data_IF_468071161778
#
_entry.id   IF_468071161778
#
_cell.length_a   1.000
_cell.length_b   1.000
_cell.length_c   1.000
_cell.angle_alpha   90.00
_cell.angle_beta   90.00
_cell.angle_gamma   90.00
#
_symmetry.space_group_name_H-M   'P 1'
#
loop_
_entity.id
_entity.type
_entity.pdbx_description
1 polymer ?
#
# COMPACT_ATOMS: atom_id res chain seq x y z
N UNK A 1 -5.50 -4.27 9.54
CA UNK A 1 -5.19 -5.99 9.09
C UNK A 1 -5.09 -6.53 10.76
N UNK A 2 -4.06 -5.88 11.12
CA UNK A 2 -3.59 -6.05 12.96
C UNK A 2 -4.80 -6.63 13.92
N UNK A 3 -5.52 -5.41 13.84
CA UNK A 3 -6.98 -5.53 14.25
C UNK A 3 -8.02 -6.86 13.86
N UNK A 4 -7.77 -7.16 13.07
CA UNK A 4 -9.03 -8.11 12.36
C UNK A 4 -8.60 -9.84 12.65
N UNK A 5 -6.64 -9.91 12.61
CA UNK A 5 -6.16 -11.05 12.94
C UNK A 5 -6.33 -11.03 14.00
N UNK A 6 -5.77 -9.96 14.99
CA UNK A 6 -6.50 -9.90 16.49
C UNK A 6 -7.55 -10.49 17.21
N UNK A 7 -8.72 -10.09 16.52
CA UNK A 7 -10.39 -10.33 16.48
C UNK A 7 -10.59 -11.92 16.15
N UNK A 8 -9.98 -12.14 15.05
CA UNK A 8 -10.15 -13.84 14.40
C UNK A 8 -9.18 -14.33 15.82
N UNK A 9 -8.42 -14.16 15.84
CA UNK A 9 -7.67 -15.07 17.11
C UNK A 9 -8.68 -14.77 18.11
N UNK A 10 -9.38 -14.35 18.55
CA UNK A 10 -10.22 -14.40 19.73
C UNK A 10 -11.36 -15.32 19.22
N UNK A 11 -12.17 -15.01 18.30
CA UNK A 11 -12.90 -16.21 18.03
C UNK A 11 -12.45 -17.65 17.73
N UNK A 12 -11.29 -17.74 17.85
CA UNK A 12 -10.43 -19.27 17.24
C UNK A 12 -9.76 -19.19 15.75
N UNK A 13 -10.11 -18.11 15.18
CA UNK A 13 -9.39 -18.01 13.79
C UNK A 13 -7.80 -17.63 13.62
N UNK A 14 -7.71 -18.22 12.88
CA UNK A 14 -5.93 -17.93 12.56
C UNK A 14 -5.85 -17.46 10.94
N UNK A 15 -6.13 -15.84 11.13
CA UNK A 15 -5.39 -15.30 9.54
C UNK A 15 -4.52 -15.19 9.20
N UNK A 16 -4.01 -15.10 8.09
CA UNK A 16 -2.57 -15.32 7.77
C UNK A 16 -2.55 -13.42 7.57
N UNK A 17 -0.89 -13.03 7.83
CA UNK A 17 -0.56 -11.78 7.60
C UNK A 17 -0.85 -11.22 5.98
N UNK A 18 -1.04 -10.31 5.64
CA UNK A 18 -1.46 -9.46 4.65
C UNK A 18 -0.31 -8.36 4.58
N UNK A 19 -0.37 -8.05 5.51
CA UNK A 19 0.58 -6.45 5.31
C UNK A 19 2.13 -6.78 6.10
N UNK A 20 3.11 -6.53 5.62
CA UNK A 20 4.32 -6.28 6.44
C UNK A 20 5.23 -5.70 6.32
N UNK A 21 4.82 -4.09 6.64
CA UNK A 21 5.73 -2.81 6.80
C UNK A 21 6.14 -2.72 5.09
N UNK A 22 4.94 -2.61 4.53
CA UNK A 22 5.60 -2.52 2.65
C UNK A 22 6.23 -1.32 2.16
N UNK A 23 5.68 -0.16 3.32
CA UNK A 23 6.38 0.74 2.74
C UNK A 23 7.93 0.93 3.32
N UNK A 24 8.65 0.07 3.72
CA UNK A 24 10.14 -0.26 4.39
C UNK A 24 10.54 -1.28 2.98
N UNK A 25 10.18 -0.97 2.01
CA UNK A 25 10.46 -1.76 1.26
C UNK A 25 11.95 -0.98 0.25
N UNK A 26 12.68 -1.78 -0.63
CA UNK A 26 13.75 -1.55 -1.59
C UNK A 26 13.87 -1.83 -3.08
N UNK A 27 12.85 -2.02 -3.46
CA UNK A 27 12.35 -2.54 -4.27
C UNK A 27 10.55 -2.28 -4.89
N UNK A 28 9.84 -2.32 -5.93
CA UNK A 28 8.73 -2.21 -5.77
C UNK A 28 8.37 -3.43 -6.26
N UNK A 29 9.46 -4.37 -6.33
CA UNK A 29 8.77 -6.24 -6.36
C UNK A 29 8.84 -6.50 -4.65
N UNK A 30 9.63 -5.92 -3.91
CA UNK A 30 9.48 -6.25 -2.45
C UNK A 30 8.11 -5.58 -2.20
N UNK A 31 8.07 -4.82 -2.05
CA UNK A 31 6.66 -4.08 -1.60
C UNK A 31 5.47 -4.85 -1.87
N UNK A 32 5.49 -5.21 -3.34
CA UNK A 32 4.26 -6.39 -3.48
C UNK A 32 4.30 -7.89 -3.03
N UNK A 33 5.58 -8.04 -2.16
CA UNK A 33 5.56 -9.09 -1.79
C UNK A 33 5.16 -8.84 -0.08
N UNK A 34 5.34 -7.66 0.76
CA UNK A 34 4.53 -7.11 1.77
C UNK A 34 3.08 -6.41 1.61
N UNK A 35 2.70 -6.43 0.07
CA UNK A 35 1.69 -5.60 0.62
C UNK A 35 0.75 -6.68 -0.28
N UNK A 36 -0.69 -6.99 0.83
CA UNK A 36 -1.87 -7.61 0.23
C UNK A 36 -0.85 -8.88 0.01
N UNK A 37 -0.69 -9.70 0.70
CA UNK A 37 0.38 -11.23 0.26
C UNK A 37 -0.41 -12.09 0.07
N UNK A 38 -1.97 -11.88 0.70
CA UNK A 38 -2.69 -13.45 -0.18
C UNK A 38 -3.37 -13.34 -1.06
N UNK A 39 -3.79 -11.85 -1.30
CA UNK A 39 -4.04 -11.33 -3.06
C UNK A 39 -2.62 -12.41 -4.23
N UNK A 40 -1.67 -11.48 -3.63
CA UNK A 40 -0.76 -12.04 -4.53
C UNK A 40 -0.01 -13.15 -4.26
N UNK A 41 -0.58 -14.38 -3.20
CA UNK A 41 0.29 -15.73 -3.58
C UNK A 41 -1.25 -16.41 -4.22
N UNK A 42 -2.56 -15.58 -4.62
CA UNK A 42 -3.45 -16.38 -5.15
C UNK A 42 -3.11 -15.95 -6.99
N UNK A 43 -2.81 -14.91 -7.03
CA UNK A 43 -2.36 -14.92 -8.62
C UNK A 43 -1.72 -15.87 -9.18
N UNK A 44 -0.36 -15.60 -8.23
CA UNK A 44 0.89 -16.16 -8.50
C UNK A 44 0.21 -17.61 -8.56
N UNK A 45 0.02 -18.42 -7.46
CA UNK A 45 -0.84 -19.91 -8.17
C UNK A 45 -1.58 -20.35 -9.02
N UNK A 46 -2.54 -19.28 -9.13
CA UNK A 46 -3.81 -19.85 -10.00
C UNK A 46 -3.65 -19.23 -11.29
N UNK A 47 -2.78 -17.83 -11.36
CA UNK A 47 -2.74 -17.73 -12.85
C UNK A 47 -1.12 -17.80 -13.38
N UNK A 48 -0.23 -17.07 -12.82
CA UNK A 48 1.50 -16.79 -12.59
C UNK A 48 2.12 -18.77 -13.05
N UNK A 49 1.75 -19.69 -12.50
CA UNK A 49 2.48 -20.64 -12.41
C UNK A 49 1.39 -21.80 -13.23
N UNK A 50 0.32 -21.56 -13.74
CA UNK A 50 -0.46 -22.29 -14.90
C UNK A 50 0.31 -21.71 -16.09
N UNK A 51 -0.04 -20.46 -16.13
CA UNK A 51 1.06 -19.66 -17.33
C UNK A 51 2.31 -20.49 -17.56
N UNK A 52 3.11 -21.31 -16.82
CA UNK A 52 4.41 -21.35 -16.92
C UNK A 52 5.23 -21.06 -15.69
N UNK A 53 5.09 -19.82 -15.04
CA UNK A 53 6.11 -19.36 -14.21
C UNK A 53 6.83 -18.59 -15.03
N UNK A 54 7.76 -19.26 -14.43
CA UNK A 54 9.39 -18.64 -14.81
C UNK A 54 10.43 -19.46 -15.59
N UNK A 55 9.67 -20.84 -15.44
CA UNK A 55 10.42 -21.64 -16.15
C UNK A 55 10.64 -22.26 -17.40
N UNK A 56 10.17 -21.53 -17.72
CA UNK A 56 9.86 -21.36 -19.93
C UNK A 56 10.51 -19.95 -20.56
N UNK A 57 11.64 -19.82 -19.75
CA UNK A 57 12.85 -18.35 -20.15
C UNK A 57 12.14 -16.91 -19.84
N UNK A 58 13.15 -16.47 -20.20
CA UNK A 58 12.93 -15.15 -19.40
C UNK A 58 11.60 -14.23 -20.74
N UNK A 59 11.58 -14.48 -21.85
CA UNK A 59 10.40 -13.75 -22.88
C UNK A 59 9.13 -14.46 -21.64
N UNK A 60 9.07 -15.66 -21.60
CA UNK A 60 7.92 -16.23 -21.08
C UNK A 60 7.16 -15.16 -19.59
N UNK A 61 8.67 -15.19 -18.94
CA UNK A 61 8.52 -14.55 -17.66
C UNK A 61 7.92 -13.30 -17.89
N UNK A 62 8.30 -12.78 -18.43
CA UNK A 62 7.80 -11.16 -18.63
C UNK A 62 6.20 -11.47 -19.24
N UNK A 63 6.11 -11.46 -20.41
CA UNK A 63 4.46 -11.50 -20.29
C UNK A 63 3.62 -12.36 -19.95
N UNK A 64 3.96 -13.36 -18.19
CA UNK A 64 3.13 -13.82 -17.61
C UNK A 64 3.13 -12.35 -16.75
N UNK A 65 4.11 -11.65 -15.83
CA UNK A 65 4.20 -10.79 -15.17
C UNK A 65 3.03 -9.80 -15.81
N UNK A 66 3.43 -9.32 -16.67
CA UNK A 66 2.69 -8.42 -17.40
C UNK A 66 1.31 -8.93 -17.33
N UNK A 67 1.00 -10.11 -17.95
CA UNK A 67 -0.82 -10.40 -17.85
C UNK A 67 -1.01 -10.46 -16.50
N UNK A 68 -0.30 -11.25 -15.82
CA UNK A 68 -0.98 -11.16 -13.98
C UNK A 68 -1.30 -9.58 -13.66
N UNK A 69 -0.30 -8.67 -13.61
CA UNK A 69 -0.78 -7.36 -13.04
C UNK A 69 -1.97 -6.40 -13.81
N UNK A 70 -1.63 -6.64 -15.09
CA UNK A 70 -2.83 -6.22 -16.14
C UNK A 70 -4.23 -6.50 -15.30
N UNK A 71 -4.08 -8.18 -15.13
CA UNK A 71 -5.39 -8.72 -14.35
C UNK A 71 -5.30 -8.47 -13.51
N UNK A 72 -4.36 -8.07 -12.46
CA UNK A 72 -4.88 -7.58 -10.91
C UNK A 72 -5.42 -6.04 -11.22
N UNK A 73 -4.98 -5.41 -12.19
CA UNK A 73 -5.31 -3.84 -12.22
C UNK A 73 -7.04 -4.09 -12.63
N UNK A 74 -7.33 -4.71 -13.54
CA UNK A 74 -8.71 -5.53 -13.91
C UNK A 74 -9.78 -5.74 -12.73
N UNK A 75 -9.28 -6.69 -11.65
CA UNK A 75 -9.69 -7.16 -10.73
C UNK A 75 -10.61 -5.79 -9.31
N UNK A 76 -9.45 -4.95 -9.83
CA UNK A 76 -9.75 -3.56 -8.74
C UNK A 76 -10.72 -3.00 -9.18
N UNK A 77 -11.63 -3.42 -10.60
CA UNK A 77 -12.25 -2.24 -11.08
C UNK A 77 -12.40 -2.24 -12.94
N UNK A 78 -13.82 -2.36 -13.65
CA UNK A 78 -13.87 -2.36 -14.94
C UNK A 78 -13.53 -0.68 -15.34
N UNK A 79 -12.34 0.00 -14.97
CA UNK A 79 -11.85 1.25 -15.80
C UNK A 79 -10.26 1.43 -16.20
N UNK A 80 -9.97 2.09 -17.13
CA UNK A 80 -8.88 2.66 -17.50
C UNK A 80 -7.87 2.61 -16.35
N UNK A 81 -7.91 3.66 -15.30
CA UNK A 81 -7.04 3.90 -14.16
C UNK A 81 -6.29 2.83 -13.73
N UNK A 82 -7.09 1.55 -13.42
CA UNK A 82 -6.86 0.08 -13.00
C UNK A 82 -6.12 -0.55 -13.54
N UNK A 83 -6.22 -0.63 -14.73
CA UNK A 83 -5.85 -1.03 -15.92
C UNK A 83 -4.22 -0.79 -15.97
N UNK A 84 -4.36 0.74 -16.18
CA UNK A 84 -3.19 1.69 -16.22
C UNK A 84 -2.01 1.17 -15.14
N UNK A 85 -2.93 1.51 -14.06
CA UNK A 85 -1.99 1.10 -12.74
C UNK A 85 -1.75 -0.58 -12.40
N UNK A 86 -1.99 -1.34 -13.22
CA UNK A 86 -1.98 -2.85 -13.05
C UNK A 86 0.00 -3.15 -14.03
N UNK A 87 -0.87 -2.25 -15.48
CA UNK A 87 0.16 -2.49 -16.45
C UNK A 87 1.36 -1.87 -15.82
N UNK A 88 0.97 -0.21 -15.28
CA UNK A 88 2.28 0.23 -14.81
C UNK A 88 3.58 -0.51 -13.83
N UNK A 89 2.71 -1.30 -12.69
CA UNK A 89 3.41 -1.89 -11.80
C UNK A 89 4.10 -3.21 -12.16
N UNK A 90 3.28 -4.18 -13.20
CA UNK A 90 3.67 -4.80 -14.23
C UNK A 90 5.05 -4.39 -14.76
N UNK A 91 5.10 -3.58 -15.69
CA UNK A 91 6.48 -2.60 -16.02
C UNK A 91 7.55 -2.28 -15.43
N UNK A 92 7.23 -2.10 -14.23
CA UNK A 92 8.07 -1.25 -13.44
C UNK A 92 8.78 -3.09 -12.37
N UNK A 93 8.37 -3.60 -12.19
CA UNK A 93 8.54 -5.17 -11.61
C UNK A 93 9.23 -5.87 -13.11
N UNK A 94 9.05 -5.97 -14.24
CA UNK A 94 9.64 -6.20 -15.41
C UNK A 94 11.48 -5.66 -15.19
N UNK A 95 11.39 -4.39 -15.42
CA UNK A 95 12.48 -3.49 -15.18
C UNK A 95 13.26 -4.13 -14.09
N UNK A 96 12.64 -3.94 -12.79
CA UNK A 96 13.41 -4.49 -11.71
C UNK A 96 14.37 -5.75 -11.99
N UNK A 97 13.29 -6.59 -12.69
CA UNK A 97 13.70 -8.22 -12.96
C UNK A 97 14.79 -8.20 -13.76
N UNK A 98 14.69 -7.30 -15.17
CA UNK A 98 15.76 -7.42 -15.94
C UNK A 98 17.55 -7.04 -15.51
N UNK A 99 17.36 -5.74 -14.33
CA UNK A 99 18.54 -4.88 -15.01
C UNK A 99 18.78 -4.38 -13.47
N UNK A 100 17.05 -3.02 -13.16
CA UNK A 100 17.23 -2.24 -12.04
C UNK A 100 17.09 -3.03 -10.43
N UNK A 101 17.01 -4.10 -10.77
CA UNK A 101 17.38 -4.84 -9.06
C UNK A 101 18.19 -4.74 -8.40
N UNK A 102 19.52 -5.50 -10.11
CA UNK A 102 20.78 -5.19 -9.67
C UNK A 102 21.36 -4.05 -9.04
N UNK A 103 20.74 -2.82 -9.51
CA UNK A 103 21.65 -1.34 -9.59
C UNK A 103 20.93 -1.07 -7.81
N UNK A 104 19.37 -1.50 -7.70
CA UNK A 104 18.89 -1.03 -6.63
C UNK A 104 19.64 -1.63 -5.41
N UNK A 105 20.09 -3.33 -5.28
CA UNK A 105 21.07 -3.71 -4.35
C UNK A 105 22.05 -3.43 -4.09
N UNK A 106 23.52 -2.33 -5.07
CA UNK A 106 24.38 -1.90 -5.05
C UNK A 106 24.14 -0.25 -4.19
N UNK A 107 23.18 0.61 -4.66
CA UNK A 107 23.10 1.88 -4.26
C UNK A 107 22.85 1.76 -2.80
N UNK A 108 23.53 2.89 -1.53
CA UNK A 108 22.49 3.22 -0.15
C UNK A 108 20.99 2.86 -0.72
N UNK A 109 20.50 1.82 1.22
CA UNK A 109 19.65 1.90 1.59
C UNK A 109 18.26 2.44 1.23
N UNK A 110 18.69 3.81 1.47
CA UNK A 110 18.04 5.43 1.17
C UNK A 110 17.58 5.62 -0.08
N UNK A 111 18.28 5.34 -1.08
CA UNK A 111 18.16 5.71 -2.09
C UNK A 111 16.77 4.70 -3.23
N UNK A 112 17.52 3.25 -2.14
CA UNK A 112 16.63 1.98 -3.17
C UNK A 112 15.31 2.29 -2.72
N UNK A 113 15.15 3.15 -1.28
CA UNK A 113 14.09 3.16 -0.31
C UNK A 113 13.15 4.14 -1.09
N UNK A 114 13.85 5.86 -1.36
CA UNK A 114 13.52 6.70 -1.46
C UNK A 114 12.91 5.97 -3.45
N UNK A 115 13.42 5.68 -4.11
CA UNK A 115 13.12 5.30 -5.68
C UNK A 115 11.59 4.36 -5.64
N UNK A 116 11.74 3.43 -4.14
CA UNK A 116 10.61 2.94 -4.12
C UNK A 116 9.20 3.77 -3.40
N UNK A 117 9.43 4.26 -2.98
CA UNK A 117 8.58 4.94 -1.90
C UNK A 117 7.73 6.02 -3.42
N UNK A 118 8.69 6.41 -3.96
CA UNK A 118 8.24 7.45 -5.17
C UNK A 118 7.36 7.09 -6.54
N UNK A 119 7.91 5.52 -6.63
CA UNK A 119 7.46 4.74 -7.92
C UNK A 119 5.58 4.33 -7.00
N UNK A 120 5.68 4.09 -5.56
CA UNK A 120 4.54 3.44 -5.18
C UNK A 120 3.64 4.60 -5.12
N UNK A 121 3.88 5.99 -4.42
CA UNK A 121 3.25 7.16 -4.31
C UNK A 121 2.71 7.60 -5.75
N UNK A 122 3.49 7.38 -6.69
CA UNK A 122 3.06 7.59 -8.18
C UNK A 122 1.73 6.20 -8.79
N UNK A 123 2.37 5.39 -8.48
CA UNK A 123 0.99 4.61 -8.61
C UNK A 123 -0.31 4.67 -7.71
N UNK A 124 -0.31 4.85 -6.57
CA UNK A 124 -1.50 5.51 -5.79
C UNK A 124 -2.20 6.75 -6.41
N UNK A 125 -1.53 7.54 -6.90
CA UNK A 125 -2.03 8.63 -8.12
C UNK A 125 -2.82 8.04 -8.90
N UNK A 126 -2.30 7.06 -9.47
CA UNK A 126 -2.78 6.43 -10.86
C UNK A 126 -4.38 5.85 -10.27
N UNK A 127 -4.31 5.31 -9.07
CA UNK A 127 -5.03 4.46 -8.64
C UNK A 127 -6.77 5.51 -8.33
N UNK A 128 -6.29 6.74 -7.69
CA UNK A 128 -7.40 7.59 -6.58
C UNK A 128 -7.57 8.70 -7.54
N UNK A 129 -6.20 9.09 -8.94
CA UNK A 129 -6.86 10.59 -9.63
C UNK A 129 -8.43 10.33 -9.68
N UNK A 130 -8.85 9.45 -10.31
CA UNK A 130 -9.92 9.67 -11.53
C UNK A 130 -11.22 9.37 -10.74
N UNK A 131 -12.53 9.60 -11.00
CA UNK A 131 -13.56 9.64 -10.32
C UNK A 131 -14.18 8.50 -11.11
N UNK A 132 -14.76 7.29 -10.49
CA UNK A 132 -15.66 6.62 -10.80
C UNK A 132 -16.90 6.70 -12.08
N UNK A 133 -16.57 5.81 -13.28
CA UNK A 133 -17.07 6.00 -14.05
C UNK A 133 -16.96 7.43 -15.13
N UNK A 134 -16.44 8.19 -14.90
CA UNK A 134 -15.93 9.25 -15.64
C UNK A 134 -14.53 9.40 -16.57
N UNK A 135 -14.37 7.95 -16.51
CA UNK A 135 -12.56 7.53 -17.12
C UNK A 135 -13.22 7.13 -18.76
N UNK A 136 -12.51 7.41 -19.98
CA UNK A 136 -12.49 6.79 -21.22
C UNK A 136 -10.89 6.74 -21.35
N UNK A 137 -10.73 6.23 -22.01
CA UNK A 137 -8.95 5.51 -22.85
C UNK A 137 -7.94 7.20 -22.66
N UNK A 138 -8.92 7.84 -23.53
CA UNK A 138 -8.78 9.53 -24.25
C UNK A 138 -8.54 10.10 -23.56
N UNK A 139 -9.14 10.26 -22.24
CA UNK A 139 -8.96 11.37 -20.70
C UNK A 139 -8.50 10.86 -19.70
N UNK A 140 -7.67 9.38 -19.53
CA UNK A 140 -7.18 9.27 -17.82
C UNK A 140 -5.99 9.85 -17.60
N UNK A 141 -5.21 10.01 -19.11
CA UNK A 141 -3.58 10.53 -19.20
C UNK A 141 -4.02 12.18 -18.48
N UNK A 142 -4.98 12.94 -18.96
CA UNK A 142 -4.91 14.22 -18.79
C UNK A 142 -5.38 14.23 -17.32
N UNK A 143 -6.24 13.30 -16.96
CA UNK A 143 -7.15 13.40 -15.25
C UNK A 143 -5.89 13.03 -14.53
N UNK A 144 -4.40 12.27 -14.46
CA UNK A 144 -3.39 11.61 -13.69
C UNK A 144 -2.95 13.04 -14.00
N UNK A 145 -2.41 13.79 -14.88
CA UNK A 145 -1.45 14.61 -15.39
C UNK A 145 -2.27 15.74 -14.43
N UNK A 146 -3.05 16.03 -14.41
CA UNK A 146 -3.87 17.69 -13.84
C UNK A 146 -3.47 16.93 -12.59
N UNK A 147 -3.70 15.81 -12.00
CA UNK A 147 -3.42 15.66 -10.45
C UNK A 147 -2.08 15.93 -10.23
N UNK A 148 -0.92 15.34 -10.96
CA UNK A 148 0.48 14.99 -10.90
C UNK A 148 0.92 16.59 -10.58
N UNK A 149 0.41 17.50 -11.81
CA UNK A 149 0.97 18.76 -11.84
C UNK A 149 0.34 19.58 -10.72
N UNK A 150 -0.89 19.59 -9.79
CA UNK A 150 -2.06 19.82 -8.79
C UNK A 150 -1.06 19.60 -7.36
N UNK A 151 -0.26 18.68 -7.39
CA UNK A 151 0.73 18.22 -6.39
C UNK A 151 1.60 19.16 -6.21
N UNK A 152 2.39 19.83 -7.21
CA UNK A 152 3.35 20.78 -7.51
C UNK A 152 2.76 21.81 -7.69
N UNK A 153 1.55 22.12 -7.68
CA UNK A 153 0.93 24.07 -7.44
C UNK A 153 1.44 24.33 -9.09
N UNK A 154 1.13 22.77 -10.22
CA UNK A 154 0.97 23.84 -11.23
C UNK A 154 -0.47 24.20 -11.79
N UNK A 155 -1.43 24.14 -10.48
CA UNK A 155 -3.19 24.90 -10.57
C UNK A 155 -2.42 26.17 -10.03
N UNK A 156 -1.48 27.10 -9.66
CA UNK A 156 -1.35 28.17 -8.99
C UNK A 156 -1.43 28.02 -7.27
N UNK A 157 -1.59 27.27 -7.08
CA UNK A 157 -1.44 26.83 -5.42
C UNK A 157 -0.78 25.96 -4.86
N UNK A 158 0.21 25.91 -4.23
CA UNK A 158 0.51 25.09 -3.82
C UNK A 158 0.61 24.41 -2.40
N UNK A 159 -0.17 25.16 -1.29
CA UNK A 159 -0.89 25.30 -0.39
C UNK A 159 -2.30 26.05 -0.11
N UNK A 160 -3.10 25.61 -0.12
CA UNK A 160 -4.21 26.79 0.56
C UNK A 160 -4.59 26.57 1.76
N UNK A 161 -5.89 26.93 2.06
CA UNK A 161 -6.16 26.79 3.63
C UNK A 161 -6.97 25.37 3.90
N UNK A 162 -7.58 24.88 2.89
CA UNK A 162 -7.90 23.38 2.88
C UNK A 162 -6.78 22.64 3.05
N UNK A 163 -6.00 22.67 2.61
CA UNK A 163 -4.68 21.75 3.19
C UNK A 163 -3.86 22.34 4.16
N UNK A 164 -4.05 23.28 5.13
CA UNK A 164 -3.48 23.80 6.33
C UNK A 164 -4.41 23.36 7.31
N UNK A 165 -5.68 23.60 6.83
CA UNK A 165 -7.08 22.94 7.69
C UNK A 165 -6.76 21.28 7.90
N UNK A 166 -6.23 20.97 6.98
CA UNK A 166 -6.49 19.21 6.94
C UNK A 166 -5.03 19.03 7.72
N UNK A 167 -3.69 19.36 7.77
CA UNK A 167 -2.67 19.27 8.37
C UNK A 167 -2.79 19.86 9.89
N UNK A 168 -3.19 20.80 10.33
CA UNK A 168 -3.55 20.84 11.47
C UNK A 168 -4.48 20.12 12.20
N UNK A 169 -5.50 19.79 11.80
CA UNK A 169 -6.55 19.07 12.22
C UNK A 169 -6.01 17.51 12.43
N UNK A 170 -4.95 17.21 11.33
CA UNK A 170 -4.93 15.33 11.10
C UNK A 170 -3.17 15.72 11.29
N UNK A 171 -2.67 16.19 11.41
CA UNK A 171 -1.09 16.51 11.94
C UNK A 171 -0.36 15.14 12.43
N UNK A 172 -0.87 15.12 13.31
CA UNK A 172 -0.75 14.39 14.78
C UNK A 172 -1.01 12.95 14.19
N UNK A 173 -2.15 12.97 13.73
CA UNK A 173 -2.61 11.15 12.97
C UNK A 173 -1.59 11.10 11.64
N UNK A 174 -1.25 11.37 11.10
CA UNK A 174 0.13 11.47 10.29
C UNK A 174 1.11 11.26 10.28
N UNK A 175 1.68 11.74 11.43
CA UNK A 175 2.40 11.03 12.02
C UNK A 175 2.90 9.75 12.83
N UNK A 176 1.71 9.59 13.72
CA UNK A 176 1.32 8.53 14.12
C UNK A 176 1.54 7.25 12.97
N UNK A 177 1.19 7.42 12.03
CA UNK A 177 0.75 6.44 10.79
C UNK A 177 1.58 6.54 10.08
N UNK A 178 3.03 7.54 9.69
CA UNK A 178 4.12 7.46 9.54
C UNK A 178 5.31 6.73 10.36
N UNK A 179 5.06 6.61 11.93
CA UNK A 179 5.63 5.97 12.67
C UNK A 179 5.54 4.64 12.34
N UNK A 180 3.81 4.19 12.36
CA UNK A 180 3.51 2.48 12.54
C UNK A 180 3.82 2.40 11.30
N UNK A 181 4.04 2.93 10.04
CA UNK A 181 4.32 2.24 8.84
C UNK A 181 5.68 1.46 8.89
N UNK A 182 6.84 1.69 9.51
CA UNK A 182 7.80 1.25 10.33
C UNK A 182 7.74 -0.07 11.13
N UNK A 183 8.99 -0.39 11.51
CA UNK A 183 9.07 -1.42 12.43
C UNK A 183 9.51 -1.00 13.67
N UNK A 184 9.79 0.38 13.72
CA UNK A 184 10.45 1.07 14.95
C UNK A 184 9.12 0.42 16.11
N UNK A 185 8.15 0.84 16.14
CA UNK A 185 6.95 0.87 17.08
C UNK A 185 7.41 -0.98 17.86
N UNK A 186 6.89 -2.24 16.30
CA UNK A 186 7.13 -3.53 17.07
C UNK A 186 8.90 -3.42 17.61
N UNK A 187 10.12 -2.84 17.45
CA UNK A 187 11.34 -2.67 18.04
C UNK A 187 10.83 -2.69 19.23
N UNK A 188 10.51 -1.05 19.85
CA UNK A 188 10.10 -0.39 20.75
C UNK A 188 9.70 -1.45 21.96
N UNK A 189 8.63 -1.66 21.20
CA UNK A 189 7.88 -2.66 21.97
C UNK A 189 8.27 -3.90 22.71
N UNK A 190 9.18 -5.08 21.82
CA UNK A 190 10.10 -5.91 21.99
C UNK A 190 10.88 -5.65 23.12
N UNK A 191 11.51 -3.94 22.76
CA UNK A 191 12.97 -3.67 24.12
C UNK A 191 12.12 -3.51 25.40
N UNK A 192 10.91 -2.93 25.29
CA UNK A 192 10.11 -2.84 26.80
C UNK A 192 9.49 -4.13 27.17
N UNK A 193 9.21 -5.32 26.35
CA UNK A 193 9.11 -6.46 26.70
C UNK A 193 10.39 -7.23 27.54
N UNK A 194 11.36 -6.89 27.03
CA UNK A 194 12.39 -7.41 27.73
C UNK A 194 13.01 -6.84 29.00
N UNK A 195 12.41 -6.01 29.20
CA UNK A 195 13.01 -4.96 30.31
C UNK A 195 11.77 -4.66 31.44
N UNK A 196 10.52 -4.96 30.98
CA UNK A 196 9.45 -4.71 31.85
C UNK A 196 8.47 -5.29 31.34
N UNK A 197 8.64 -7.06 31.59
CA UNK A 197 6.98 -7.53 31.05
C UNK A 197 6.34 -7.66 32.29
N UNK A 198 6.37 -7.26 33.40
CA UNK A 198 5.11 -6.79 33.83
C UNK A 198 4.05 -5.57 33.54
N UNK A 199 5.03 -4.48 32.91
CA UNK A 199 4.07 -3.51 32.38
C UNK A 199 3.56 -4.15 30.63
N UNK A 200 4.45 -4.69 30.11
CA UNK A 200 3.52 -5.31 28.70
C UNK A 200 2.10 -6.20 29.14
N UNK A 201 2.39 -7.16 29.94
CA UNK A 201 1.73 -7.99 30.55
C UNK A 201 0.02 -7.59 30.57
N UNK A 202 0.03 -6.45 31.25
CA UNK A 202 -1.19 -5.24 32.26
C UNK A 202 -1.13 -3.97 31.65
N UNK A 203 -0.07 -3.57 31.13
CA UNK A 203 -0.40 -1.93 30.69
C UNK A 203 -0.83 -2.37 29.35
N UNK A 204 -0.29 -2.52 28.17
CA UNK A 204 -0.53 -2.94 26.97
C UNK A 204 -1.82 -3.11 26.70
N UNK A 205 -2.66 -4.06 27.39
CA UNK A 205 -3.99 -4.77 27.20
C UNK A 205 -4.62 -3.59 27.29
N UNK A 206 -4.58 -2.73 28.93
CA UNK A 206 -5.24 -1.29 28.40
C UNK A 206 -5.16 -0.27 27.93
N UNK A 207 -3.95 -0.18 27.54
CA UNK A 207 -4.15 0.49 26.30
C UNK A 207 -4.82 0.46 24.96
N UNK A 208 -4.46 -0.96 24.46
CA UNK A 208 -4.88 -1.43 23.41
C UNK A 208 -6.68 -1.18 23.64
N UNK A 209 -7.32 -1.08 24.73
CA UNK A 209 -8.66 -1.39 24.88
C UNK A 209 -8.97 0.13 25.16
N UNK A 210 -8.25 1.55 25.67
CA UNK A 210 -8.43 3.03 25.51
C UNK A 210 -8.70 2.96 24.17
N UNK A 211 -7.95 2.42 23.28
CA UNK A 211 -7.66 3.08 21.61
C UNK A 211 -8.97 2.37 21.26
N UNK A 212 -9.34 1.14 21.31
CA UNK A 212 -10.22 0.62 20.51
C UNK A 212 -11.01 1.49 20.86
N UNK A 213 -11.71 1.83 22.43
CA UNK A 213 -12.85 2.05 22.76
C UNK A 213 -12.80 4.27 22.27
N UNK A 214 -11.83 4.12 22.16
CA UNK A 214 -11.53 5.95 21.28
C UNK A 214 -11.77 5.44 19.80
N UNK A 215 -11.79 4.87 18.84
CA UNK A 215 -11.59 4.31 17.93
C UNK A 215 -13.04 4.44 17.21
N UNK A 216 -14.04 3.41 18.48
CA UNK A 216 -15.25 2.82 18.05
C UNK A 216 -15.94 4.74 18.46
N UNK A 217 -15.77 5.52 19.40
CA UNK A 217 -16.33 6.37 19.61
C UNK A 217 -16.54 6.91 18.70
N UNK A 218 -15.15 7.83 17.82
CA UNK A 218 -14.74 7.96 16.97
C UNK A 218 -15.67 8.11 15.62
N UNK A 219 -15.95 6.49 15.52
CA UNK A 219 -16.62 5.65 14.34
C UNK A 219 -17.74 6.13 14.49
N UNK A 220 -18.41 6.11 15.60
CA UNK A 220 -20.04 6.29 15.56
C UNK A 220 -20.30 7.55 15.65
N UNK A 221 -19.57 8.54 15.90
CA UNK A 221 -19.77 10.17 15.61
C UNK A 221 -19.93 10.78 14.16
N UNK A 222 -19.55 9.32 13.35
CA UNK A 222 -19.17 9.75 12.18
C UNK A 222 -20.19 9.39 11.22
N UNK A 223 -20.93 9.87 10.22
CA UNK A 223 -21.50 9.77 8.96
C UNK A 223 -20.78 9.76 7.96
N UNK A 224 -19.48 9.59 7.98
CA UNK A 224 -18.61 9.05 6.95
C UNK A 224 -18.51 7.14 6.68
N UNK A 225 -18.80 6.28 5.79
CA UNK A 225 -18.16 5.15 5.79
C UNK A 225 -16.87 4.67 5.48
N UNK A 226 -16.31 4.53 6.13
CA UNK A 226 -14.49 3.97 6.20
C UNK A 226 -14.61 3.24 5.09
N UNK A 227 -15.59 2.38 4.89
CA UNK A 227 -15.19 1.34 3.54
C UNK A 227 -14.90 2.04 2.04
N UNK A 228 -13.58 2.22 2.35
CA UNK A 228 -12.78 2.12 0.76
C UNK A 228 -13.87 1.56 -0.20
N UNK A 229 -14.03 -0.03 -0.27
CA UNK A 229 -14.66 -0.23 -1.19
C UNK A 229 -16.28 -0.22 -1.29
N UNK A 230 -17.00 0.56 -1.09
CA UNK A 230 -18.24 1.06 -1.36
C UNK A 230 -18.06 2.20 -2.26
N UNK A 231 -17.21 3.03 -2.63
CA UNK A 231 -16.61 4.05 -3.04
C UNK A 231 -15.93 3.76 -4.52
N UNK A 232 -15.90 2.49 -5.21
CA UNK A 232 -15.67 2.37 -6.25
C UNK A 232 -16.81 1.53 -6.90
#
# INVERSE_FOLDING_TARGET
>A
SDMAIGLGKMMGFNFPENFNYPYMSHSVAEFWRRWHITLGDWFKSYIYFPMGGSRKGLPRTIINLLVVWTITGIWHGASWNFMLWGAYFGILIVIERLFLGKVLEKIPSFFSWLYTFIMVVFGWVMFDAVAPGTVSFGNVFEQIWTFISAMFGGNGVFIDNTATNYIVNYGIIFAVCIFGSSDVLKTFAEYIRKKAPTWVQYGFPVVDTVIMLASVAYLSTSNYNPFLYFNF
#
